data_IF_596878793188
#
_entry.id   IF_596878793188
#
_cell.length_a   1.000
_cell.length_b   1.000
_cell.length_c   1.000
_cell.angle_alpha   90.00
_cell.angle_beta   90.00
_cell.angle_gamma   90.00
#
_symmetry.space_group_name_H-M   'P 1'
#
loop_
_entity.id
_entity.type
_entity.pdbx_description
1 polymer ?
#
# COMPACT_ATOMS: atom_id res chain seq x y z
N UNK A 1 3.33 -60.54 1.58
CA UNK A 1 3.69 -60.41 0.75
C UNK A 1 3.15 -59.55 -0.33
N UNK A 2 4.05 -58.70 -1.17
CA UNK A 2 3.49 -57.60 -1.87
C UNK A 2 3.56 -56.44 -0.95
N UNK A 3 4.54 -55.30 -0.79
CA UNK A 3 4.45 -53.83 -0.01
C UNK A 3 4.18 -52.76 -1.03
N UNK A 4 3.30 -52.25 -0.97
CA UNK A 4 2.56 -51.16 -2.02
C UNK A 4 3.40 -49.67 -1.52
N UNK A 5 4.51 -49.17 -2.12
CA UNK A 5 5.45 -47.90 -1.69
C UNK A 5 4.25 -47.17 -2.49
N UNK A 6 3.66 -46.07 -1.63
CA UNK A 6 3.12 -44.97 -2.53
C UNK A 6 4.28 -43.22 -2.80
N UNK A 7 4.74 -43.39 -3.73
CA UNK A 7 5.76 -41.78 -3.49
C UNK A 7 4.96 -40.80 -3.02
N UNK A 8 5.87 -40.09 -1.99
CA UNK A 8 5.88 -39.18 -1.91
C UNK A 8 5.87 -37.47 -2.35
N UNK A 9 4.54 -37.22 -2.56
CA UNK A 9 4.58 -35.98 -3.64
C UNK A 9 5.49 -35.04 -2.97
N UNK A 10 6.37 -34.78 -3.30
CA UNK A 10 7.37 -33.53 -2.82
C UNK A 10 6.76 -32.33 -3.91
N UNK A 11 5.81 -31.52 -3.10
CA UNK A 11 5.08 -30.16 -3.26
C UNK A 11 6.65 -29.01 -3.31
N UNK A 12 7.20 -29.09 -4.09
CA UNK A 12 8.15 -28.16 -4.52
C UNK A 12 7.21 -26.56 -4.30
N UNK A 13 6.70 -26.37 -3.33
CA UNK A 13 6.55 -24.42 -3.35
C UNK A 13 8.03 -23.77 -3.89
N UNK A 14 8.16 -23.41 -5.14
CA UNK A 14 9.02 -22.97 -5.84
C UNK A 14 9.29 -20.66 -5.15
N UNK A 15 10.13 -21.01 -4.96
CA UNK A 15 10.34 -19.17 -4.96
C UNK A 15 9.78 -18.47 -5.96
N UNK A 16 8.20 -18.09 -5.83
CA UNK A 16 7.81 -16.64 -6.42
C UNK A 16 7.72 -15.71 -5.50
N UNK A 17 8.61 -14.60 -5.37
CA UNK A 17 8.70 -13.85 -4.00
C UNK A 17 9.47 -12.81 -4.41
N UNK A 18 10.37 -12.35 -4.97
CA UNK A 18 11.35 -11.43 -5.67
C UNK A 18 11.97 -11.05 -7.18
N UNK A 19 10.93 -10.90 -7.97
CA UNK A 19 10.58 -10.48 -9.22
C UNK A 19 10.03 -9.28 -9.78
N UNK A 20 9.41 -8.14 -8.69
CA UNK A 20 8.70 -7.29 -8.65
C UNK A 20 9.28 -6.06 -9.02
N UNK A 21 10.39 -5.66 -8.56
CA UNK A 21 11.59 -4.53 -7.99
C UNK A 21 12.01 -4.61 -9.51
N UNK A 22 11.87 -5.03 -10.35
CA UNK A 22 12.73 -4.26 -11.57
C UNK A 22 11.72 -4.25 -12.94
N UNK A 23 11.50 -3.12 -13.29
CA UNK A 23 11.26 -3.03 -14.76
C UNK A 23 9.60 -2.57 -14.80
N UNK A 24 9.21 -1.08 -13.89
CA UNK A 24 8.53 -0.16 -14.57
C UNK A 24 8.81 0.77 -14.76
N UNK A 25 9.38 0.61 -15.91
CA UNK A 25 9.87 2.18 -16.51
C UNK A 25 8.81 2.09 -17.65
N UNK A 26 7.45 1.87 -17.64
CA UNK A 26 6.83 2.30 -18.40
C UNK A 26 6.31 3.86 -18.47
N UNK A 27 6.36 4.57 -18.80
CA UNK A 27 5.92 6.65 -19.09
C UNK A 27 4.18 6.19 -18.91
N UNK A 28 4.11 6.30 -17.82
CA UNK A 28 2.48 6.84 -17.69
C UNK A 28 2.55 7.86 -16.89
N UNK A 29 2.72 9.09 -17.83
CA UNK A 29 2.53 10.42 -17.28
C UNK A 29 0.88 10.30 -16.66
N UNK A 30 1.25 10.05 -15.22
CA UNK A 30 0.14 9.79 -14.29
C UNK A 30 0.84 11.27 -13.54
N UNK A 31 -0.04 12.70 -13.33
CA UNK A 31 0.56 13.65 -12.72
C UNK A 31 1.01 13.36 -11.79
N UNK A 32 2.12 13.51 -11.14
CA UNK A 32 3.01 13.30 -10.18
C UNK A 32 2.31 14.03 -8.71
N UNK A 33 1.22 13.04 -8.38
CA UNK A 33 0.82 12.82 -6.74
C UNK A 33 2.29 13.38 -6.16
N UNK A 34 2.56 14.65 -5.39
CA UNK A 34 3.80 14.63 -4.64
C UNK A 34 3.95 13.73 -3.30
N UNK A 35 2.72 12.35 -3.32
CA UNK A 35 2.75 11.63 -2.57
C UNK A 35 3.49 10.19 -2.96
N UNK A 36 3.84 9.83 -4.00
CA UNK A 36 3.78 8.71 -4.79
C UNK A 36 5.31 8.78 -4.43
N UNK A 37 5.88 7.77 -3.76
CA UNK A 37 7.24 6.75 -3.85
C UNK A 37 7.26 6.02 -3.08
N UNK A 38 8.57 5.02 -2.57
CA UNK A 38 9.07 4.21 -1.76
C UNK A 38 9.17 4.50 -0.53
N UNK A 39 9.23 3.65 0.89
CA UNK A 39 9.05 4.40 1.85
C UNK A 39 10.12 2.89 2.76
N UNK A 40 10.51 2.94 3.55
CA UNK A 40 11.07 2.41 4.43
C UNK A 40 10.15 2.73 6.23
N UNK A 41 10.05 1.49 7.04
CA UNK A 41 9.84 1.84 8.53
C UNK A 41 10.06 0.94 9.25
N UNK A 42 10.16 0.83 10.76
CA UNK A 42 10.20 0.01 11.70
C UNK A 42 9.30 0.13 12.75
N UNK A 43 8.85 -0.51 13.50
CA UNK A 43 7.54 -0.46 14.74
C UNK A 43 8.28 -1.61 15.45
N UNK A 44 8.36 -0.82 16.88
CA UNK A 44 8.15 -1.40 18.17
C UNK A 44 7.02 -1.95 19.17
N UNK A 45 6.43 -2.81 19.25
CA UNK A 45 5.38 -2.89 20.08
C UNK A 45 5.19 -3.76 21.58
N UNK A 46 3.69 -4.21 22.12
CA UNK A 46 3.27 -5.11 22.19
C UNK A 46 2.52 -6.46 22.10
N UNK A 47 3.01 -7.41 21.98
CA UNK A 47 1.76 -8.71 21.21
C UNK A 47 1.19 -9.45 23.05
N UNK A 48 0.37 -9.52 22.16
CA UNK A 48 -0.62 -10.56 22.93
C UNK A 48 -1.42 -11.33 22.39
N UNK A 49 -1.17 -12.75 22.80
CA UNK A 49 -1.84 -14.12 22.26
C UNK A 49 -2.70 -14.64 22.69
N UNK A 50 -3.93 -14.68 21.95
CA UNK A 50 -4.98 -15.19 22.63
C UNK A 50 -5.18 -16.67 21.99
N UNK A 51 -5.05 -17.20 22.98
CA UNK A 51 -5.27 -19.22 22.28
C UNK A 51 -6.46 -19.88 22.98
N UNK A 52 -6.46 -21.02 22.34
CA UNK A 52 -7.95 -21.18 22.94
C UNK A 52 -7.38 -22.42 23.78
N UNK A 53 -7.57 -22.29 25.13
CA UNK A 53 -7.17 -22.96 26.41
C UNK A 53 -7.85 -24.06 26.66
N UNK A 54 -9.21 -24.35 26.25
CA UNK A 54 -9.86 -25.30 26.28
C UNK A 54 -9.94 -27.01 25.61
N UNK A 55 -8.83 -26.58 24.45
CA UNK A 55 -7.71 -27.59 23.17
C UNK A 55 -6.71 -27.99 24.21
N UNK A 56 -6.42 -27.19 25.31
CA UNK A 56 -4.70 -27.17 26.05
C UNK A 56 -5.69 -28.25 27.38
N UNK A 57 -6.90 -28.25 28.06
CA UNK A 57 -7.92 -28.91 29.03
C UNK A 57 -8.37 -29.98 28.54
N UNK A 58 -8.84 -30.11 27.19
CA UNK A 58 -8.98 -31.46 26.86
C UNK A 58 -7.93 -32.43 26.62
N UNK A 59 -6.68 -32.23 26.05
CA UNK A 59 -5.32 -32.42 25.48
C UNK A 59 -5.39 -33.31 26.99
N UNK A 60 -4.98 -32.45 27.94
CA UNK A 60 -4.65 -33.41 29.47
C UNK A 60 -5.67 -33.90 30.14
N UNK A 61 -6.93 -33.64 30.04
CA UNK A 61 -7.77 -34.48 30.32
C UNK A 61 -7.90 -36.10 30.07
N UNK A 62 -7.61 -35.71 28.67
CA UNK A 62 -7.21 -37.16 27.91
C UNK A 62 -6.07 -38.09 27.81
N UNK A 63 -5.26 -37.84 28.73
CA UNK A 63 -3.94 -38.04 29.51
C UNK A 63 -4.40 -38.81 30.68
N UNK A 64 -5.16 -38.82 31.68
CA UNK A 64 -5.66 -39.07 32.90
C UNK A 64 -4.90 -37.84 33.58
N UNK A 65 -4.98 -36.22 33.03
CA UNK A 65 -4.13 -35.31 34.21
C UNK A 65 -5.23 -34.49 34.18
N UNK A 66 -5.05 -33.72 35.37
CA UNK A 66 -5.84 -33.00 35.92
C UNK A 66 -5.02 -31.36 36.22
N UNK A 67 -5.57 -30.56 35.16
CA UNK A 67 -4.94 -28.82 35.40
C UNK A 67 -5.20 -28.39 37.08
N UNK A 68 -4.68 -28.18 37.58
CA UNK A 68 -4.58 -27.42 39.16
C UNK A 68 -4.67 -25.79 38.88
N UNK A 69 -3.60 -25.25 38.29
CA UNK A 69 -3.64 -23.97 37.95
C UNK A 69 -2.62 -24.03 36.66
N UNK A 70 -3.17 -22.52 35.33
CA UNK A 70 -2.12 -21.97 34.43
C UNK A 70 -2.08 -20.72 34.75
N UNK A 71 -0.50 -20.80 34.47
CA UNK A 71 -0.15 -19.39 34.75
C UNK A 71 0.28 -19.30 33.57
N UNK A 72 -0.43 -17.70 32.47
CA UNK A 72 -0.08 -17.85 31.15
C UNK A 72 0.99 -16.05 31.39
N UNK A 73 1.89 -16.27 30.47
CA UNK A 73 2.48 -14.78 29.89
C UNK A 73 2.32 -14.75 28.49
N UNK A 74 1.04 -14.62 27.85
CA UNK A 74 0.67 -14.30 26.67
C UNK A 74 0.85 -12.95 25.85
N UNK A 75 1.51 -12.00 26.64
CA UNK A 75 2.53 -11.18 26.76
C UNK A 75 4.07 -10.77 26.25
N UNK A 76 4.01 -10.50 24.74
CA UNK A 76 5.52 -10.02 24.31
C UNK A 76 5.89 -8.64 23.87
N UNK A 77 7.01 -8.92 23.34
CA UNK A 77 7.35 -7.44 22.58
C UNK A 77 8.16 -8.26 21.40
N UNK A 78 6.86 -7.20 20.08
CA UNK A 78 7.61 -7.36 18.95
C UNK A 78 7.76 -6.63 18.08
N UNK A 79 8.22 -6.57 17.22
CA UNK A 79 9.29 -5.69 16.15
C UNK A 79 8.67 -6.16 14.72
N UNK A 80 8.73 -4.98 13.48
CA UNK A 80 8.21 -4.78 12.55
C UNK A 80 9.20 -4.26 11.51
N UNK A 81 9.97 -4.30 10.64
CA UNK A 81 10.83 -4.32 10.01
C UNK A 81 10.04 -3.76 8.28
N UNK A 82 10.21 -2.90 7.76
CA UNK A 82 8.62 -2.79 6.92
C UNK A 82 9.20 -1.58 5.25
N UNK A 83 9.18 -2.15 4.04
CA UNK A 83 9.43 -1.77 3.34
C UNK A 83 8.01 -1.26 2.46
N UNK A 84 7.95 -0.21 1.57
CA UNK A 84 6.46 -0.02 0.70
C UNK A 84 6.79 1.32 -0.37
N UNK A 85 5.86 0.58 -0.69
CA UNK A 85 5.86 1.64 -2.07
C UNK A 85 4.24 2.30 -2.47
N UNK A 86 4.07 3.75 -1.99
CA UNK A 86 2.75 4.83 -2.44
C UNK A 86 2.48 4.71 -3.90
N UNK A 87 1.22 4.17 -4.14
CA UNK A 87 1.48 3.97 -5.19
C UNK A 87 0.40 5.57 -5.30
N UNK A 88 -0.32 6.00 -4.42
CA UNK A 88 -1.36 7.37 -4.61
C UNK A 88 -1.52 7.81 -3.52
N UNK A 89 -1.75 8.84 -3.02
CA UNK A 89 -2.68 9.69 -1.91
C UNK A 89 -3.57 8.62 -0.94
N UNK A 90 -4.11 7.69 -1.50
CA UNK A 90 -4.66 6.78 -0.78
C UNK A 90 -4.55 5.41 -0.70
N UNK A 91 -3.64 4.84 -1.23
CA UNK A 91 -2.94 3.53 -1.37
C UNK A 91 -1.31 3.11 -1.49
N UNK A 92 -1.20 2.43 -0.67
CA UNK A 92 0.35 1.75 -0.83
C UNK A 92 0.20 0.05 -0.52
N UNK A 93 1.37 -0.22 -1.25
CA UNK A 93 1.65 -1.51 -1.15
C UNK A 93 2.69 -1.46 0.28
N UNK A 94 3.32 -2.88 0.89
CA UNK A 94 3.70 -3.12 1.88
C UNK A 94 4.31 -3.83 2.32
N UNK A 95 5.99 -4.22 2.39
CA UNK A 95 5.92 -5.67 2.55
C UNK A 95 7.44 -5.49 3.98
N UNK A 96 7.32 -6.61 4.46
CA UNK A 96 8.21 -6.44 5.84
C UNK A 96 8.53 -7.70 6.71
N UNK A 97 9.32 -7.69 7.39
CA UNK A 97 9.80 -8.88 8.11
C UNK A 97 8.90 -8.66 10.06
N UNK A 98 8.36 -9.51 10.49
CA UNK A 98 7.71 -9.66 11.89
C UNK A 98 8.29 -10.52 12.89
N UNK A 99 8.48 -9.99 13.23
CA UNK A 99 8.95 -11.12 15.16
C UNK A 99 7.39 -10.50 16.02
N UNK A 100 6.79 -11.33 16.36
CA UNK A 100 5.78 -11.14 17.30
C UNK A 100 6.65 -11.39 18.51
N UNK A 101 7.59 -11.81 18.70
CA UNK A 101 8.00 -11.91 20.31
C UNK A 101 8.06 -13.69 20.82
N UNK A 102 8.05 -13.69 21.89
CA UNK A 102 7.34 -15.22 22.81
C UNK A 102 6.74 -14.94 23.80
N UNK A 103 5.90 -15.92 23.63
CA UNK A 103 4.38 -16.34 24.49
C UNK A 103 4.88 -17.39 25.32
N UNK A 104 4.50 -17.95 26.82
CA UNK A 104 4.56 -18.69 27.46
C UNK A 104 3.75 -19.01 28.12
N UNK A 105 3.00 -20.29 28.33
CA UNK A 105 2.84 -20.80 29.21
C UNK A 105 3.40 -21.91 30.40
N UNK A 106 2.89 -22.16 31.24
CA UNK A 106 3.07 -22.76 32.46
C UNK A 106 1.97 -23.39 33.08
N UNK A 107 1.21 -25.28 33.17
CA UNK A 107 0.58 -25.53 33.45
C UNK A 107 1.29 -26.40 34.25
N UNK A 108 0.34 -26.42 35.59
CA UNK A 108 0.82 -27.34 36.88
C UNK A 108 -0.45 -28.40 36.64
N UNK A 109 -0.21 -29.47 36.59
CA UNK A 109 -1.17 -30.97 36.62
C UNK A 109 -0.70 -31.66 37.92
N UNK A 110 -1.90 -32.41 37.89
CA UNK A 110 -1.99 -33.51 38.55
C UNK A 110 -2.18 -35.00 38.17
N UNK A 111 -1.19 -35.85 38.29
CA UNK A 111 -2.09 -37.16 37.57
C UNK A 111 -3.21 -38.14 38.63
N UNK A 112 -4.18 -38.26 38.04
CA UNK A 112 -5.14 -38.97 39.12
C UNK A 112 -5.17 -39.96 39.43
N UNK A 113 -4.19 -40.83 38.74
CA UNK A 113 -3.99 -42.15 39.33
C UNK A 113 -3.48 -42.16 40.85
N UNK A 114 -2.34 -41.30 41.23
CA UNK A 114 -1.69 -41.91 42.28
C UNK A 114 -0.91 -39.70 42.51
N UNK A 115 -2.05 -38.42 42.09
CA UNK A 115 -1.82 -37.32 42.70
C UNK A 115 -0.47 -37.09 42.73
N UNK A 116 0.55 -37.90 41.74
CA UNK A 116 2.18 -36.96 41.76
C UNK A 116 1.61 -35.58 40.64
N UNK A 117 2.50 -34.38 41.46
CA UNK A 117 2.61 -33.42 41.06
C UNK A 117 3.13 -33.22 39.36
N UNK A 118 3.10 -32.16 38.75
CA UNK A 118 4.07 -32.22 37.35
C UNK A 118 3.57 -30.72 36.92
N UNK A 119 4.37 -30.25 35.54
CA UNK A 119 4.50 -28.86 35.43
C UNK A 119 4.65 -28.82 34.32
N UNK A 120 3.91 -28.56 33.35
CA UNK A 120 3.64 -28.10 31.97
C UNK A 120 4.22 -27.15 31.14
N UNK A 121 5.66 -26.71 30.62
CA UNK A 121 6.08 -25.53 30.03
C UNK A 121 5.91 -25.75 28.82
N UNK A 122 5.14 -24.83 27.74
CA UNK A 122 5.69 -24.42 26.56
C UNK A 122 5.89 -23.12 26.13
N UNK A 123 6.33 -22.81 25.23
CA UNK A 123 7.22 -21.53 24.68
C UNK A 123 6.71 -21.66 22.72
N UNK A 124 6.24 -20.57 22.87
CA UNK A 124 5.95 -20.16 21.63
C UNK A 124 6.35 -19.01 20.74
N UNK A 125 7.27 -19.09 19.71
CA UNK A 125 7.93 -17.51 18.83
C UNK A 125 6.98 -17.50 17.44
N UNK A 126 6.86 -16.91 17.33
CA UNK A 126 6.32 -16.41 15.67
C UNK A 126 6.77 -14.85 15.31
N UNK A 127 7.20 -15.25 14.03
CA UNK A 127 8.11 -14.50 13.24
C UNK A 127 7.66 -14.95 11.46
N UNK A 128 7.92 -13.76 11.14
CA UNK A 128 7.63 -13.98 9.50
C UNK A 128 7.82 -12.76 8.46
N UNK A 129 7.08 -13.21 6.95
CA UNK A 129 6.92 -12.36 6.24
C UNK A 129 5.84 -11.77 6.13
N UNK A 130 5.26 -10.76 5.61
CA UNK A 130 3.88 -9.93 5.62
C UNK A 130 4.00 -8.91 3.93
N UNK A 131 2.61 -9.35 3.66
CA UNK A 131 2.56 -8.46 2.28
C UNK A 131 1.52 -7.73 2.37
N UNK A 132 1.13 -6.89 2.74
CA UNK A 132 -0.09 -6.02 2.80
C UNK A 132 -0.26 -4.54 1.74
N UNK A 133 -2.04 -4.99 1.46
CA UNK A 133 -2.33 -3.51 1.08
C UNK A 133 -2.81 -2.80 2.02
N UNK A 134 -2.25 -1.65 2.26
CA UNK A 134 -2.75 -0.26 2.47
C UNK A 134 -3.54 0.94 2.58
N UNK A 135 -4.66 1.05 3.04
CA UNK A 135 -5.48 2.55 2.12
C UNK A 135 -5.45 3.57 3.38
N UNK A 136 -5.26 4.68 3.14
CA UNK A 136 -4.99 5.58 3.95
C UNK A 136 -5.92 6.85 3.51
N UNK A 137 -6.67 7.57 4.74
CA UNK A 137 -7.04 8.65 4.81
C UNK A 137 -6.51 9.94 5.34
N UNK A 138 -5.58 10.61 4.88
CA UNK A 138 -5.72 11.88 5.29
C UNK A 138 -6.62 12.58 5.87
N UNK A 139 -6.33 12.91 7.15
CA UNK A 139 -7.36 13.83 8.10
C UNK A 139 -6.86 15.36 7.59
N UNK A 140 -5.78 15.72 7.66
CA UNK A 140 -5.08 16.79 7.81
C UNK A 140 -3.86 16.99 7.10
N UNK A 141 -3.11 18.09 6.68
CA UNK A 141 -1.88 17.71 6.09
C UNK A 141 -0.66 17.23 6.60
N UNK A 142 -1.15 16.51 8.20
CA UNK A 142 0.06 16.29 8.81
C UNK A 142 -0.26 14.88 9.42
N UNK A 143 -1.34 14.43 9.37
CA UNK A 143 -2.18 13.50 10.18
C UNK A 143 -2.88 12.84 9.24
N UNK A 144 -2.74 11.37 8.77
CA UNK A 144 -3.36 10.48 8.33
C UNK A 144 -3.95 9.60 9.12
N UNK A 145 -5.28 8.68 8.73
CA UNK A 145 -5.37 7.39 9.51
C UNK A 145 -5.18 5.89 8.04
N UNK A 146 -5.09 4.98 9.18
CA UNK A 146 -4.76 4.05 7.65
C UNK A 146 -5.60 2.84 8.38
N UNK A 147 -6.25 1.93 7.46
CA UNK A 147 -6.42 0.81 7.43
C UNK A 147 -5.43 -0.47 6.86
N UNK A 148 -5.01 -1.32 7.02
CA UNK A 148 -4.34 -2.62 5.76
C UNK A 148 -5.01 -3.67 5.84
N UNK A 149 -5.07 -4.66 5.07
CA UNK A 149 -5.12 -6.01 4.97
C UNK A 149 -4.03 -6.48 4.19
N UNK A 150 -3.26 -7.88 5.01
CA UNK A 150 -2.48 -8.63 4.09
C UNK A 150 -2.40 -10.21 4.13
N UNK A 151 -1.37 -10.91 3.67
CA UNK A 151 -0.90 -12.11 4.07
C UNK A 151 0.14 -11.92 4.67
N UNK A 152 0.09 -12.84 5.93
CA UNK A 152 1.26 -13.34 6.32
C UNK A 152 1.49 -14.52 6.74
N UNK A 153 2.84 -14.82 6.26
CA UNK A 153 3.65 -15.99 5.86
C UNK A 153 4.81 -16.17 7.51
N UNK A 154 3.69 -17.03 8.48
CA UNK A 154 4.32 -16.89 9.95
C UNK A 154 4.88 -18.38 10.03
N UNK A 155 6.25 -18.41 10.81
CA UNK A 155 6.87 -19.46 11.11
C UNK A 155 6.74 -19.57 12.56
N UNK A 156 5.78 -20.49 12.87
CA UNK A 156 5.51 -20.71 14.51
C UNK A 156 6.91 -21.70 15.04
N UNK A 157 7.39 -21.45 16.01
CA UNK A 157 8.32 -22.33 17.01
C UNK A 157 8.00 -23.06 18.20
N UNK A 158 7.19 -23.92 18.31
CA UNK A 158 6.81 -23.89 20.14
C UNK A 158 7.79 -25.15 20.23
N UNK A 159 8.27 -25.39 21.61
CA UNK A 159 9.33 -25.76 22.41
C UNK A 159 8.38 -26.27 23.79
N UNK A 160 8.36 -27.28 24.21
CA UNK A 160 7.59 -28.18 25.03
C UNK A 160 8.88 -28.94 26.14
N UNK A 161 8.25 -28.14 27.63
CA UNK A 161 9.21 -28.64 28.49
C UNK A 161 8.53 -29.42 29.22
N UNK A 162 8.50 -30.71 30.22
CA UNK A 162 7.84 -31.39 31.26
C UNK A 162 8.49 -31.11 32.14
N UNK A 163 7.98 -31.79 33.67
CA UNK A 163 8.46 -32.33 34.80
C UNK A 163 7.59 -32.86 35.84
N UNK A 164 7.86 -33.65 36.58
CA UNK A 164 7.24 -34.50 37.42
C UNK A 164 6.12 -35.89 36.80
N UNK A 165 5.18 -35.79 36.88
CA UNK A 165 4.26 -37.02 36.29
C UNK A 165 3.80 -36.62 34.66
N UNK A 166 4.28 -35.65 34.42
CA UNK A 166 3.43 -35.26 32.75
C UNK A 166 4.40 -35.96 31.83
N UNK A 167 3.78 -37.06 31.15
CA UNK A 167 4.96 -37.38 30.16
C UNK A 167 4.94 -36.94 28.96
N UNK A 168 5.44 -35.80 28.48
CA UNK A 168 5.94 -34.78 27.53
C UNK A 168 7.22 -34.88 26.98
N UNK A 169 7.54 -36.15 25.93
CA UNK A 169 8.65 -35.81 25.56
C UNK A 169 8.92 -34.75 24.69
N UNK A 170 10.23 -34.08 25.06
CA UNK A 170 10.57 -32.70 24.80
C UNK A 170 10.64 -32.42 23.48
N UNK A 171 9.64 -32.02 22.78
CA UNK A 171 9.70 -31.45 21.28
C UNK A 171 9.68 -29.70 20.73
N UNK A 172 10.62 -30.09 19.79
CA UNK A 172 10.46 -29.01 19.44
C UNK A 172 9.97 -29.19 17.85
N UNK A 173 8.64 -28.37 17.96
CA UNK A 173 7.61 -28.40 16.39
C UNK A 173 7.97 -26.92 16.09
N UNK A 174 7.96 -27.21 14.50
CA UNK A 174 8.15 -26.00 13.53
C UNK A 174 7.02 -26.39 12.70
N UNK A 175 6.00 -25.26 12.46
CA UNK A 175 5.06 -25.10 11.33
C UNK A 175 5.24 -23.65 10.92
N UNK A 176 5.13 -23.66 9.16
CA UNK A 176 5.19 -22.54 8.52
C UNK A 176 3.05 -22.45 7.89
N UNK A 177 2.94 -21.60 8.18
CA UNK A 177 1.65 -21.06 7.50
C UNK A 177 1.72 -19.70 6.90
N UNK A 178 0.62 -19.59 5.90
CA UNK A 178 0.11 -18.55 5.61
C UNK A 178 -1.34 -17.92 5.92
N UNK A 179 -1.58 -17.31 6.12
CA UNK A 179 -2.54 -16.51 7.25
C UNK A 179 -2.87 -14.71 6.88
N UNK A 180 -4.22 -14.85 7.26
CA UNK A 180 -4.44 -13.87 6.73
C UNK A 180 -4.16 -12.49 8.16
N UNK A 181 -4.11 -11.15 7.78
CA UNK A 181 -3.64 -10.23 8.55
C UNK A 181 -4.42 -8.97 8.36
N UNK A 182 -5.03 -8.21 8.95
CA UNK A 182 -5.52 -6.90 9.15
C UNK A 182 -5.09 -5.99 10.46
N UNK A 183 -4.78 -4.98 10.02
CA UNK A 183 -4.72 -3.36 10.94
C UNK A 183 -5.39 -2.44 10.84
N UNK A 184 -5.35 -1.63 12.08
CA UNK A 184 -5.67 -0.15 11.61
C UNK A 184 -4.52 0.72 12.39
N UNK A 185 -4.03 2.23 12.08
CA UNK A 185 -3.27 3.27 12.50
C UNK A 185 -3.63 4.21 11.98
N UNK A 186 -2.25 4.90 12.92
CA UNK A 186 -2.64 6.50 12.27
C UNK A 186 -0.56 6.67 12.30
N UNK A 187 -1.00 7.73 11.56
CA UNK A 187 0.50 8.49 11.21
C UNK A 187 0.72 10.34 11.50
N UNK A 188 1.54 10.42 11.88
CA UNK A 188 1.73 11.76 12.06
C UNK A 188 3.13 12.27 11.53
N UNK A 189 3.03 13.21 9.96
CA UNK A 189 4.56 13.60 9.75
C UNK A 189 4.77 15.12 10.50
N UNK A 190 6.42 14.28 11.20
CA UNK A 190 7.39 15.19 11.61
C UNK A 190 7.59 16.52 10.86
N UNK A 191 8.40 15.73 9.74
CA UNK A 191 8.46 16.05 8.49
C UNK A 191 8.26 15.55 7.28
N UNK A 192 8.49 16.39 5.89
CA UNK A 192 8.23 15.43 4.86
C UNK A 192 8.71 14.40 4.55
N UNK A 193 10.24 14.36 5.03
CA UNK A 193 10.44 12.79 5.17
C UNK A 193 10.40 11.57 6.10
N UNK A 194 10.01 12.34 7.20
CA UNK A 194 9.95 11.38 8.69
C UNK A 194 8.57 11.33 9.10
N UNK A 195 7.87 10.23 9.26
CA UNK A 195 6.85 10.62 10.15
C UNK A 195 6.55 9.05 11.30
N UNK A 196 5.86 9.92 12.48
CA UNK A 196 5.61 8.66 13.44
C UNK A 196 4.44 7.95 12.99
N UNK A 197 4.58 6.74 13.56
CA UNK A 197 3.40 5.62 13.27
C UNK A 197 3.04 5.18 14.75
N UNK A 198 1.64 4.79 14.59
CA UNK A 198 0.83 3.98 15.80
C UNK A 198 0.33 3.01 15.23
N UNK A 199 0.12 1.91 15.50
CA UNK A 199 -0.75 0.82 14.44
C UNK A 199 -1.17 -0.21 15.84
N UNK A 200 -2.33 -0.60 15.25
CA UNK A 200 -2.87 -2.03 16.31
C UNK A 200 -3.16 -3.49 14.58
N UNK A 201 -2.15 -4.45 14.83
CA UNK A 201 -2.28 -5.26 14.07
C UNK A 201 -2.95 -6.61 14.48
N UNK A 202 -3.70 -7.06 14.42
CA UNK A 202 -3.96 -8.34 14.28
C UNK A 202 -3.55 -9.67 13.29
N UNK A 203 -2.68 -10.33 13.52
CA UNK A 203 -2.54 -11.78 13.00
C UNK A 203 -3.36 -12.91 13.60
N UNK A 204 -3.91 -13.55 12.26
CA UNK A 204 -4.08 -15.11 12.47
C UNK A 204 -3.04 -15.80 12.13
N UNK A 205 -3.00 -16.88 13.32
CA UNK A 205 -2.54 -17.82 13.94
C UNK A 205 -2.87 -19.45 14.05
N UNK A 206 -2.18 -20.69 12.76
CA UNK A 206 -2.43 -21.75 12.91
C UNK A 206 -1.21 -22.17 13.81
N UNK A 207 -1.54 -22.70 15.32
CA UNK A 207 -0.40 -23.25 15.68
C UNK A 207 -0.91 -24.81 15.77
N UNK A 208 1.01 -25.37 15.59
CA UNK A 208 1.26 -26.87 15.26
C UNK A 208 0.22 -27.98 15.64
N UNK A 209 -0.55 -27.05 17.13
CA UNK A 209 -1.74 -28.09 17.85
C UNK A 209 -2.69 -28.02 17.57
N UNK A 210 -2.69 -28.08 16.05
CA UNK A 210 -4.28 -27.25 15.80
C UNK A 210 -5.53 -26.47 15.97
N UNK A 211 -4.68 -25.15 17.33
CA UNK A 211 -5.11 -24.38 18.28
C UNK A 211 -5.24 -23.40 16.75
N UNK A 212 -6.59 -22.41 16.42
CA UNK A 212 -7.00 -21.27 15.95
C UNK A 212 -6.91 -20.52 16.83
N UNK A 213 -5.55 -19.28 17.07
CA UNK A 213 -5.55 -18.27 17.69
C UNK A 213 -5.26 -17.45 16.76
N UNK A 214 -5.25 -15.86 17.60
CA UNK A 214 -4.74 -14.62 17.09
C UNK A 214 -3.85 -14.18 17.85
N UNK A 215 -3.30 -13.03 17.29
CA UNK A 215 -1.75 -12.55 17.81
C UNK A 215 -2.37 -10.72 17.94
N UNK A 216 -2.33 -10.19 18.81
CA UNK A 216 -2.48 -8.60 18.46
C UNK A 216 -1.73 -8.11 18.48
N UNK A 217 -0.68 -6.88 18.37
CA UNK A 217 0.47 -6.43 18.41
C UNK A 217 -0.07 -4.68 18.34
N UNK A 218 0.05 -4.11 19.55
CA UNK A 218 0.21 -2.59 19.63
C UNK A 218 1.49 -1.95 19.25
N UNK A 219 1.83 -1.57 18.27
CA UNK A 219 3.11 -0.62 18.21
C UNK A 219 2.79 0.79 17.76
N UNK A 220 4.20 1.05 18.11
CA UNK A 220 4.53 2.55 17.49
C UNK A 220 5.72 2.59 16.50
N UNK A 221 6.41 3.21 15.79
CA UNK A 221 7.35 3.38 15.32
C UNK A 221 8.02 4.79 13.92
N UNK A 222 8.30 4.41 13.45
CA UNK A 222 8.75 5.91 12.58
C UNK A 222 8.96 5.38 11.18
N UNK A 223 8.79 5.94 10.22
CA UNK A 223 8.57 5.97 8.58
C UNK A 223 9.24 6.81 7.89
N UNK A 224 9.74 6.55 7.08
CA UNK A 224 11.19 7.66 6.11
C UNK A 224 10.61 7.51 4.47
N UNK A 225 10.39 8.22 4.29
CA UNK A 225 9.96 8.60 2.69
C UNK A 225 11.22 9.08 1.94
N UNK A 226 11.29 8.19 1.24
CA UNK A 226 12.50 8.40 -0.06
C UNK A 226 11.55 9.41 -1.25
N UNK A 227 11.77 10.00 -1.55
CA UNK A 227 11.34 10.84 -2.50
C UNK A 227 11.83 12.34 -3.06
N UNK A 228 11.65 12.86 -3.55
CA UNK A 228 12.23 14.56 -3.79
C UNK A 228 11.14 15.20 -3.05
N UNK A 229 12.16 16.57 -2.39
CA UNK A 229 11.36 17.23 -1.56
C UNK A 229 10.31 17.55 -2.15
N UNK A 230 8.95 17.84 -1.96
CA UNK A 230 8.14 18.88 -2.27
C UNK A 230 8.52 20.47 -2.41
N UNK A 231 8.72 20.75 -3.54
CA UNK A 231 8.94 21.60 -3.85
C UNK A 231 8.21 22.81 -3.81
N UNK A 232 8.19 23.35 -2.62
CA UNK A 232 7.24 24.50 -2.14
C UNK A 232 7.23 25.14 -3.71
N UNK A 233 5.54 25.13 -3.94
CA UNK A 233 5.40 26.54 -5.16
C UNK A 233 6.20 27.77 -5.12
N UNK A 234 7.24 27.79 -5.90
CA UNK A 234 7.94 28.94 -5.88
C UNK A 234 6.56 29.60 -6.51
N UNK A 235 5.87 30.76 -5.91
CA UNK A 235 5.41 31.56 -5.57
C UNK A 235 5.91 32.15 -7.16
N UNK A 236 5.16 32.13 -8.52
CA UNK A 236 5.33 32.56 -9.56
C UNK A 236 5.76 34.19 -9.09
N UNK A 237 7.32 34.59 -9.48
CA UNK A 237 6.96 36.00 -9.11
C UNK A 237 5.80 36.79 -10.28
N UNK A 238 5.09 37.43 -9.39
CA UNK A 238 4.29 38.26 -10.19
C UNK A 238 5.23 38.68 -11.10
N UNK A 239 4.77 38.77 -12.56
CA UNK A 239 6.00 39.02 -13.74
C UNK A 239 4.63 40.38 -13.75
N UNK A 240 5.20 41.58 -13.25
CA UNK A 240 4.17 42.60 -14.32
C UNK A 240 3.61 42.64 -15.79
N UNK A 241 2.68 42.88 -16.28
CA UNK A 241 2.68 42.51 -17.42
C UNK A 241 3.60 43.36 -18.05
N UNK A 242 4.24 43.62 -19.09
CA UNK A 242 5.29 44.08 -19.69
C UNK A 242 4.42 45.52 -20.38
N UNK A 243 4.85 46.48 -19.54
CA UNK A 243 3.62 48.02 -19.71
C UNK A 243 4.29 48.16 -21.24
N UNK A 244 3.04 48.01 -21.78
CA UNK A 244 3.19 48.08 -23.52
C UNK A 244 2.78 50.22 -23.64
N UNK A 245 3.96 50.47 -24.02
CA UNK A 245 3.68 51.92 -24.21
C UNK A 245 2.61 52.30 -24.97
N UNK A 246 1.83 53.37 -24.88
CA UNK A 246 0.58 53.83 -25.59
C UNK A 246 1.23 54.31 -26.84
N UNK A 247 0.41 53.99 -27.93
CA UNK A 247 0.86 54.22 -29.73
C UNK A 247 1.06 55.51 -29.51
N UNK A 248 2.33 56.03 -30.00
CA UNK A 248 2.36 57.56 -30.11
C UNK A 248 1.37 58.71 -30.74
N UNK A 249 1.10 59.04 -30.22
CA UNK A 249 0.06 59.77 -30.97
C UNK A 249 0.40 59.94 -32.19
N UNK A 250 -1.19 60.21 -33.05
CA UNK A 250 -0.96 60.70 -34.74
C UNK A 250 -0.55 61.72 -34.90
N UNK A 251 0.59 61.35 -36.20
CA UNK A 251 1.33 62.59 -36.62
C UNK A 251 0.43 63.90 -36.99
N UNK A 252 0.60 65.11 -37.01
CA UNK A 252 -0.30 66.16 -37.42
C UNK A 252 -0.61 65.84 -38.90
N UNK A 253 -1.71 65.82 -39.28
CA UNK A 253 -2.60 65.81 -40.10
C UNK A 253 -2.06 67.32 -40.74
N UNK A 254 -1.14 67.18 -41.94
CA UNK A 254 -1.41 68.74 -42.62
C UNK A 254 -2.26 68.60 -43.69
N UNK A 255 -3.19 69.14 -43.61
CA UNK A 255 -4.19 69.49 -44.74
C UNK A 255 -3.85 69.35 -46.15
N UNK A 256 -4.26 68.21 -47.09
CA UNK A 256 -3.65 68.26 -48.09
C UNK A 256 -3.86 69.47 -48.77
N UNK A 257 -3.22 70.06 -49.84
CA UNK A 257 -3.58 71.68 -50.84
C UNK A 257 -4.49 71.00 -51.06
N UNK A 258 -6.06 71.92 -51.53
CA UNK A 258 -6.87 72.01 -52.19
C UNK A 258 -6.59 71.37 -53.47
N UNK A 259 -8.00 70.27 -53.97
CA UNK A 259 -7.15 70.00 -55.24
C UNK A 259 -7.15 70.51 -56.11
N UNK A 260 -6.36 70.47 -57.53
CA UNK A 260 -6.55 71.22 -58.59
C UNK A 260 -8.74 71.24 -59.17
N UNK A 261 -8.54 72.58 -59.72
CA UNK A 261 -9.88 72.37 -60.24
C UNK A 261 -10.07 71.57 -61.62
N UNK A 262 -11.50 71.23 -61.56
CA UNK A 262 -12.17 69.88 -62.31
C UNK A 262 -11.16 70.72 -63.89
N UNK A 263 -10.95 69.66 -64.72
CA UNK A 263 -10.32 69.87 -66.10
C UNK A 263 -11.87 70.21 -66.63
N UNK A 264 -12.30 70.97 -68.23
CA UNK A 264 -12.88 71.58 -68.78
C UNK A 264 -13.82 70.37 -69.32
N UNK A 265 -14.88 70.19 -69.44
CA UNK A 265 -15.75 69.09 -69.59
C UNK A 265 -15.15 68.85 -71.15
N UNK A 266 -14.46 67.94 -71.75
CA UNK A 266 -14.63 67.45 -73.11
C UNK A 266 -15.61 66.60 -73.74
N UNK A 267 -16.04 67.59 -75.02
CA UNK A 267 -17.13 67.13 -76.01
C UNK A 267 -16.88 65.95 -76.21
N UNK A 268 -17.57 64.37 -75.96
CA UNK A 268 -17.49 63.84 -76.64
C UNK A 268 -18.61 63.73 -77.50
N UNK A 269 -18.33 63.34 -78.40
CA UNK A 269 -19.25 63.29 -79.81
C UNK A 269 -20.13 62.10 -79.58
N UNK A 270 -21.20 61.75 -79.41
CA UNK A 270 -22.50 60.84 -79.89
C UNK A 270 -22.12 59.46 -80.71
N UNK A 271 -21.90 58.23 -79.71
CA UNK A 271 -21.58 56.97 -80.32
C UNK A 271 -22.38 56.97 -81.64
N UNK A 272 -22.08 56.45 -82.85
CA UNK A 272 -22.95 55.96 -84.56
C UNK A 272 -24.14 55.60 -83.77
N UNK A 273 -25.30 55.30 -84.71
CA UNK A 273 -26.56 54.66 -84.27
C UNK A 273 -26.39 53.08 -84.53
N UNK A 274 -26.61 52.50 -83.32
CA UNK A 274 -26.84 50.99 -83.60
C UNK A 274 -27.79 50.14 -84.20
N UNK A 275 -26.50 49.42 -85.32
CA UNK A 275 -27.53 48.61 -86.45
C UNK A 275 -27.72 47.57 -86.15
N UNK A 276 -29.21 47.07 -85.74
CA UNK A 276 -29.02 45.91 -85.10
C UNK A 276 -28.65 44.42 -86.11
N UNK A 277 -28.13 43.44 -86.05
CA UNK A 277 -27.39 42.64 -86.36
C UNK A 277 -28.82 41.51 -87.56
N UNK A 278 -28.67 41.43 -88.82
CA UNK A 278 -29.36 40.83 -89.97
C UNK A 278 -29.88 39.55 -89.31
N UNK A 279 -30.89 39.15 -89.11
CA UNK A 279 -31.41 37.91 -88.53
C UNK A 279 -31.31 36.10 -89.49
N UNK A 280 -30.64 35.18 -89.00
CA UNK A 280 -30.05 34.09 -89.88
C UNK A 280 -30.80 33.96 -91.18
N UNK A 281 -30.76 33.22 -91.85
CA UNK A 281 -31.87 32.72 -92.48
C UNK A 281 -32.44 31.26 -92.06
N UNK A 282 -33.58 30.63 -91.96
CA UNK A 282 -34.39 29.96 -91.43
C UNK A 282 -33.75 28.98 -92.91
N UNK A 283 -33.17 27.70 -92.35
CA UNK A 283 -32.88 26.48 -92.95
C UNK A 283 -34.02 25.59 -93.19
N UNK A 284 -35.10 25.10 -93.80
CA UNK A 284 -35.79 24.45 -94.33
C UNK A 284 -35.14 23.30 -93.94
N UNK A 285 -36.39 22.52 -93.51
CA UNK A 285 -36.24 20.75 -93.47
C UNK A 285 -37.19 20.30 -94.41
N UNK A 286 -35.91 19.17 -94.62
CA UNK A 286 -36.61 17.59 -95.52
C UNK A 286 -35.87 16.95 -94.74
#
# INVERSE_FOLDING_TARGET
MTASKFPAARRGLGLIALAVLGTVSSSWAIAQDETTGPYIGGNIGRTRADFNNDSINRTLSGQGLTARSSTEDNSGTGYKLFGGYQLNRNFAVEGGYFDLGKSSYTVNATRNTDNVPGTFNGETRVRGLNLDLVGMLPVSDRFSVFGRIGAAYAQSRASFNSTGSVPVNPSNTRKNDTNLKVGLGMQYAITEALALRAELERYRINDPVRNRGHIDMASVGLVYRFGPKAQTPVAQAYVPPAYVAPPPPPAPVYGAPPPPPPPAPVYVAPPPAYEPPARPAREGRN
#
